data_IF_235885572597
#
_entry.id   IF_235885572597
#
_cell.length_a   1.000
_cell.length_b   1.000
_cell.length_c   1.000
_cell.angle_alpha   90.00
_cell.angle_beta   90.00
_cell.angle_gamma   90.00
#
_symmetry.space_group_name_H-M   'P 1'
#
loop_
_entity.id
_entity.type
_entity.pdbx_description
1 polymer ?
#
# COMPACT_ATOMS: atom_id res chain seq x y z
N UNK A 1 48.67 10.83 1.70
CA UNK A 1 47.51 10.54 0.85
C UNK A 1 46.35 11.32 1.25
N UNK A 2 46.00 11.92 -0.06
CA UNK A 2 44.66 13.13 -0.20
C UNK A 2 43.26 12.01 0.23
N UNK A 3 43.09 12.28 0.66
CA UNK A 3 41.50 10.93 1.11
C UNK A 3 40.94 11.44 0.27
N UNK A 4 40.70 11.43 -0.77
CA UNK A 4 39.35 11.26 -1.57
C UNK A 4 38.22 12.16 -0.96
N UNK A 5 37.68 13.10 -1.59
CA UNK A 5 35.85 13.21 -0.30
C UNK A 5 35.32 12.82 -0.07
N UNK A 6 34.52 12.06 1.03
CA UNK A 6 33.50 10.49 0.99
C UNK A 6 32.41 11.65 0.90
N UNK A 7 31.45 11.11 -0.47
CA UNK A 7 30.49 11.14 -1.32
C UNK A 7 29.18 10.67 0.10
N UNK A 8 28.66 11.63 0.46
CA UNK A 8 27.62 11.20 1.20
C UNK A 8 26.42 10.16 0.63
N UNK A 9 26.07 8.97 0.98
CA UNK A 9 24.80 7.72 0.63
C UNK A 9 23.60 8.35 0.30
N UNK A 10 22.99 9.84 0.68
CA UNK A 10 22.14 10.52 0.35
C UNK A 10 22.09 10.73 -0.81
N UNK A 11 23.46 11.55 -0.94
CA UNK A 11 24.39 12.57 -2.64
C UNK A 11 23.76 11.25 -3.65
N UNK A 12 24.69 10.06 -2.92
CA UNK A 12 24.77 9.18 -4.17
C UNK A 12 23.24 8.22 -4.51
N UNK A 13 22.43 8.28 -3.73
CA UNK A 13 20.82 8.40 -3.91
C UNK A 13 20.37 9.35 -5.27
N UNK A 14 20.11 10.84 -4.56
CA UNK A 14 19.89 11.28 -5.11
C UNK A 14 20.82 11.37 -6.54
N UNK A 15 22.10 11.43 -7.09
CA UNK A 15 22.35 11.79 -7.99
C UNK A 15 21.84 9.78 -9.07
N UNK A 16 21.37 9.15 -8.37
CA UNK A 16 21.07 7.92 -8.99
C UNK A 16 19.34 8.47 -9.38
N UNK A 17 19.10 8.65 -8.66
CA UNK A 17 17.61 9.45 -8.76
C UNK A 17 17.31 10.20 -10.03
N UNK A 18 18.47 10.97 -9.59
CA UNK A 18 18.42 12.40 -10.81
C UNK A 18 18.60 11.67 -12.29
N UNK A 19 19.67 10.60 -12.61
CA UNK A 19 19.77 9.59 -13.63
C UNK A 19 18.42 9.09 -14.26
N UNK A 20 18.00 8.20 -13.64
CA UNK A 20 17.25 7.62 -14.09
C UNK A 20 15.77 8.24 -13.82
N UNK A 21 14.95 9.21 -12.70
CA UNK A 21 13.62 8.98 -13.03
C UNK A 21 13.56 10.61 -13.49
N UNK A 22 14.83 11.17 -14.29
CA UNK A 22 14.31 12.59 -15.10
C UNK A 22 14.20 12.23 -16.33
N UNK A 23 15.07 10.29 -16.76
CA UNK A 23 14.28 10.05 -18.43
C UNK A 23 12.34 9.65 -17.81
N UNK A 24 12.35 8.90 -16.68
CA UNK A 24 11.19 8.08 -16.47
C UNK A 24 9.59 9.30 -16.35
N UNK A 25 10.32 10.34 -15.92
CA UNK A 25 9.40 11.22 -15.43
C UNK A 25 9.45 12.61 -16.33
N UNK A 26 10.34 13.12 -16.87
CA UNK A 26 10.42 13.65 -17.94
C UNK A 26 10.34 15.02 -16.73
N UNK A 27 9.63 15.77 -17.56
CA UNK A 27 8.93 17.38 -17.13
C UNK A 27 8.67 17.19 -15.35
N UNK A 28 8.00 16.45 -15.15
CA UNK A 28 7.30 15.99 -13.79
C UNK A 28 8.66 15.80 -13.05
N UNK A 29 9.89 15.35 -12.98
CA UNK A 29 10.66 15.05 -12.29
C UNK A 29 11.44 15.93 -11.23
N UNK A 30 11.32 17.03 -11.54
CA UNK A 30 11.51 18.24 -10.81
C UNK A 30 10.66 17.97 -9.74
N UNK A 31 9.24 18.30 -9.75
CA UNK A 31 8.24 18.32 -8.79
C UNK A 31 8.56 17.13 -7.81
N UNK A 32 8.60 16.20 -8.79
CA UNK A 32 8.50 15.00 -7.42
C UNK A 32 10.02 14.85 -7.03
N UNK A 33 11.15 15.66 -7.27
CA UNK A 33 12.28 15.72 -7.02
C UNK A 33 12.35 16.62 -5.38
N UNK A 34 11.87 18.10 -5.55
CA UNK A 34 11.80 18.73 -4.40
C UNK A 34 10.25 18.36 -3.64
N UNK A 35 9.71 17.29 -3.87
CA UNK A 35 8.71 16.48 -2.55
C UNK A 35 9.56 15.60 -2.03
N UNK A 36 10.47 14.71 -2.75
CA UNK A 36 11.12 13.93 -1.96
C UNK A 36 12.37 13.89 -0.83
N UNK A 37 12.77 15.59 -1.44
CA UNK A 37 13.69 16.48 -0.82
C UNK A 37 12.85 17.42 0.75
N UNK A 38 11.90 17.29 -0.05
CA UNK A 38 11.13 18.36 1.43
C UNK A 38 9.99 17.54 2.37
N UNK A 39 9.91 18.26 3.57
CA UNK A 39 9.27 17.33 5.01
C UNK A 39 7.93 16.79 3.98
N UNK A 40 7.57 15.03 4.38
CA UNK A 40 6.89 14.82 3.93
C UNK A 40 5.24 14.75 4.57
N UNK A 41 4.33 14.92 3.87
CA UNK A 41 2.78 14.82 4.95
C UNK A 41 2.50 13.51 5.65
N UNK A 42 1.75 13.51 6.41
CA UNK A 42 1.65 12.47 7.37
C UNK A 42 0.05 12.80 7.27
N UNK A 43 -0.30 11.30 7.59
CA UNK A 43 -2.35 10.92 7.81
C UNK A 43 -1.44 10.17 9.10
N UNK A 44 -2.83 10.37 10.07
CA UNK A 44 -3.51 10.12 11.38
C UNK A 44 -4.28 8.81 11.11
N UNK A 45 -4.10 7.45 11.25
CA UNK A 45 -4.92 6.04 11.24
C UNK A 45 -5.55 5.98 12.69
N UNK A 46 -7.02 6.56 13.09
CA UNK A 46 -7.35 6.36 13.68
C UNK A 46 -7.20 5.16 14.46
N UNK A 47 -6.83 4.57 15.54
CA UNK A 47 -7.02 3.61 16.39
C UNK A 47 -8.64 3.11 16.93
N UNK A 48 -9.13 2.25 16.14
CA UNK A 48 -10.77 1.37 16.67
C UNK A 48 -10.42 1.24 17.61
N UNK A 49 -9.03 0.80 18.44
CA UNK A 49 -9.67 0.09 19.68
C UNK A 49 -9.43 1.39 20.87
N UNK A 50 -9.19 2.64 20.57
CA UNK A 50 -9.05 3.71 21.32
C UNK A 50 -10.72 4.33 21.28
N UNK A 51 -10.97 5.80 21.99
CA UNK A 51 -11.79 6.97 21.61
C UNK A 51 -11.74 7.24 20.70
N UNK A 52 -12.57 6.63 19.98
CA UNK A 52 -12.92 6.74 18.51
C UNK A 52 -13.66 7.87 17.84
N UNK A 53 -14.70 8.41 18.95
CA UNK A 53 -15.26 9.78 18.67
C UNK A 53 -14.42 10.55 19.43
N UNK A 54 -13.76 10.94 20.09
CA UNK A 54 -13.25 12.43 20.82
C UNK A 54 -12.11 12.36 20.08
N UNK A 55 -11.32 11.56 19.20
CA UNK A 55 -10.10 11.52 18.53
C UNK A 55 -10.48 12.22 17.11
N UNK A 56 -11.49 11.06 16.19
CA UNK A 56 -12.14 12.18 15.15
C UNK A 56 -12.61 13.17 15.52
N UNK A 57 -13.05 14.07 16.78
CA UNK A 57 -14.07 15.23 16.79
C UNK A 57 -12.07 16.40 17.09
N UNK A 58 -11.12 15.69 18.05
CA UNK A 58 -10.17 16.73 18.05
C UNK A 58 -9.66 16.81 16.70
N UNK A 59 -9.76 15.63 15.64
CA UNK A 59 -8.92 16.04 14.51
C UNK A 59 -10.09 16.79 13.18
N UNK A 60 -11.06 16.68 13.56
CA UNK A 60 -11.65 17.74 12.59
C UNK A 60 -12.21 18.91 12.93
N UNK A 61 -11.24 19.52 14.36
CA UNK A 61 -11.36 20.74 14.96
C UNK A 61 -9.66 21.11 14.31
N UNK A 62 -9.22 20.96 14.16
CA UNK A 62 -7.97 21.14 13.71
C UNK A 62 -7.72 20.92 11.86
N UNK A 63 -9.07 20.65 11.71
CA UNK A 63 -9.41 20.88 10.07
C UNK A 63 -8.64 19.49 9.30
N UNK A 64 -8.72 18.62 10.19
CA UNK A 64 -7.71 17.17 9.01
C UNK A 64 -9.28 16.65 8.83
N UNK A 65 -9.44 15.65 7.76
CA UNK A 65 -10.53 15.38 6.94
C UNK A 65 -10.01 13.78 6.68
N UNK A 66 -11.30 12.63 7.07
CA UNK A 66 -11.06 11.51 6.81
C UNK A 66 -10.82 11.55 5.01
N UNK A 67 -9.83 11.01 4.73
CA UNK A 67 -9.92 10.77 3.61
C UNK A 67 -10.75 9.12 2.70
N UNK A 68 -10.55 8.22 3.38
CA UNK A 68 -11.01 6.69 2.92
C UNK A 68 -12.64 7.41 3.17
N UNK A 69 -13.41 7.81 3.98
CA UNK A 69 -14.67 8.14 3.70
C UNK A 69 -14.77 9.04 2.79
N UNK A 70 -14.35 9.66 2.66
CA UNK A 70 -14.47 10.75 1.32
C UNK A 70 -14.22 10.10 -0.03
N UNK A 71 -13.33 9.15 0.08
CA UNK A 71 -13.03 8.14 -1.34
C UNK A 71 -14.53 7.14 -1.12
N UNK A 72 -15.06 6.42 -0.02
CA UNK A 72 -16.07 5.83 -0.22
C UNK A 72 -17.64 6.69 -0.46
N UNK A 73 -17.57 7.62 0.09
CA UNK A 73 -18.81 8.65 -0.14
C UNK A 73 -18.45 9.02 -1.74
N UNK A 74 -18.02 9.34 -2.64
CA UNK A 74 -17.24 9.47 -3.50
C UNK A 74 -17.67 8.36 -4.47
N UNK A 75 -17.23 6.96 -4.19
CA UNK A 75 -17.79 5.93 -4.59
C UNK A 75 -19.31 6.10 -4.86
N UNK A 76 -19.90 5.53 -3.66
CA UNK A 76 -21.61 5.90 -3.97
C UNK A 76 -22.06 7.00 -4.41
N UNK A 77 -21.41 8.16 -4.65
CA UNK A 77 -21.93 9.22 -6.09
C UNK A 77 -21.60 8.66 -7.07
N UNK A 78 -20.55 7.71 -7.81
CA UNK A 78 -20.34 7.61 -9.03
C UNK A 78 -21.39 6.51 -8.98
N UNK A 79 -21.63 5.22 -8.64
CA UNK A 79 -22.97 4.28 -8.36
C UNK A 79 -23.86 4.92 -9.24
N UNK A 80 -24.55 6.39 -7.94
CA UNK A 80 -25.62 6.67 -7.87
C UNK A 80 -26.12 7.08 -9.59
N UNK A 81 -24.94 7.93 -9.96
CA UNK A 81 -24.58 8.37 -11.57
C UNK A 81 -24.85 7.46 -12.27
N UNK A 82 -24.36 6.38 -12.49
CA UNK A 82 -23.80 5.42 -13.54
C UNK A 82 -25.76 4.25 -13.63
N UNK A 83 -26.21 4.41 -12.30
CA UNK A 83 -27.82 4.10 -12.51
C UNK A 83 -29.07 5.25 -13.14
N UNK A 84 -28.57 6.64 -13.35
CA UNK A 84 -29.43 7.95 -13.89
C UNK A 84 -29.30 8.19 -14.93
N UNK A 85 -28.31 7.32 -15.72
CA UNK A 85 -28.11 7.70 -16.69
C UNK A 85 -29.10 7.08 -17.92
N UNK A 86 -30.96 7.51 -18.27
CA UNK A 86 -31.20 7.16 -19.42
C UNK A 86 -30.78 7.09 -20.78
N UNK A 87 -30.20 5.89 -21.36
CA UNK A 87 -30.40 5.80 -22.85
C UNK A 87 -31.00 6.88 -23.64
N UNK A 88 -30.57 8.04 -24.18
CA UNK A 88 -31.09 8.86 -25.21
C UNK A 88 -29.92 8.38 -26.51
N UNK A 89 -30.87 7.42 -27.49
CA UNK A 89 -30.62 7.02 -28.69
C UNK A 89 -31.77 6.37 -29.19
N UNK A 90 -32.03 6.89 -30.35
CA UNK A 90 -33.03 6.94 -31.21
C UNK A 90 -33.64 5.45 -31.77
N UNK A 91 -35.40 5.25 -31.80
CA UNK A 91 -36.14 4.22 -32.39
C UNK A 91 -35.09 3.78 -33.49
N UNK A 92 -35.10 2.40 -33.45
CA UNK A 92 -35.50 2.39 -34.99
C UNK A 92 -35.70 0.33 -34.53
N UNK A 93 -36.86 -0.17 -34.35
CA UNK A 93 -37.40 -1.80 -34.61
C UNK A 93 -36.54 -2.40 -35.16
N UNK A 94 -36.22 -3.71 -34.32
CA UNK A 94 -36.43 -4.80 -34.84
C UNK A 94 -36.54 -5.97 -33.91
N UNK A 95 -37.45 -6.86 -33.40
CA UNK A 95 -37.76 -7.99 -32.47
C UNK A 95 -36.75 -8.93 -33.03
N UNK A 96 -35.98 -9.67 -31.84
CA UNK A 96 -36.15 -11.09 -31.50
C UNK A 96 -35.90 -11.76 -30.09
N UNK A 97 -36.65 -12.45 -29.33
CA UNK A 97 -36.53 -12.79 -27.80
C UNK A 97 -35.21 -12.62 -27.07
N UNK A 98 -35.90 -12.56 -25.71
CA UNK A 98 -34.71 -12.38 -24.86
C UNK A 98 -34.34 -13.78 -24.12
N UNK A 99 -32.79 -14.29 -24.57
CA UNK A 99 -32.58 -15.64 -23.87
C UNK A 99 -31.58 -14.38 -22.47
N UNK A 100 -32.48 -14.84 -21.39
CA UNK A 100 -31.81 -15.16 -20.39
C UNK A 100 -30.43 -15.42 -19.88
N UNK A 101 -29.42 -14.25 -20.11
CA UNK A 101 -27.93 -13.91 -19.46
C UNK A 101 -28.28 -13.11 -18.08
N UNK A 102 -27.96 -14.28 -16.99
CA UNK A 102 -27.55 -13.84 -15.88
C UNK A 102 -26.41 -12.49 -16.10
N UNK A 103 -26.71 -11.08 -16.42
CA UNK A 103 -26.15 -10.28 -15.91
C UNK A 103 -24.93 -10.86 -14.73
N UNK A 104 -23.80 -10.72 -14.57
CA UNK A 104 -23.10 -10.96 -13.17
C UNK A 104 -23.04 -9.71 -12.67
N UNK A 105 -23.95 -9.56 -11.71
CA UNK A 105 -23.89 -8.14 -10.92
C UNK A 105 -22.29 -7.57 -10.73
N UNK A 106 -21.92 -6.15 -11.23
CA UNK A 106 -20.93 -5.94 -10.88
C UNK A 106 -20.34 -5.66 -9.29
N UNK A 107 -20.01 -6.02 -8.68
CA UNK A 107 -20.28 -5.76 -7.21
C UNK A 107 -20.04 -4.29 -7.10
N UNK A 108 -20.96 -3.44 -5.83
CA UNK A 108 -20.93 -2.19 -5.59
C UNK A 108 -19.62 -1.83 -5.33
N UNK A 109 -19.18 -0.93 -6.21
CA UNK A 109 -17.87 -0.17 -5.57
C UNK A 109 -17.30 0.56 -4.47
N UNK A 110 -17.96 0.38 -3.92
CA UNK A 110 -17.86 0.40 -1.96
C UNK A 110 -17.60 -0.94 -1.62
N UNK A 111 -17.63 -2.43 -2.08
CA UNK A 111 -17.55 -3.53 -1.84
C UNK A 111 -15.93 -3.75 -2.29
N UNK A 112 -15.83 -2.76 -3.10
CA UNK A 112 -13.90 -3.17 -3.68
C UNK A 112 -13.06 -2.80 -2.56
N UNK A 113 -13.25 -1.95 -1.33
CA UNK A 113 -12.49 -1.15 -0.46
C UNK A 113 -12.65 -1.81 0.94
N UNK A 114 -11.60 -1.94 2.01
CA UNK A 114 -11.83 -2.31 3.07
C UNK A 114 -12.77 -1.29 3.55
N UNK A 115 -13.75 -2.00 4.37
CA UNK A 115 -14.56 -0.46 5.14
C UNK A 115 -13.55 -0.82 7.14
N UNK A 116 -14.08 0.37 7.87
CA UNK A 116 -13.72 0.90 9.00
C UNK A 116 -12.59 1.49 9.16
N UNK A 117 -11.59 1.43 8.38
CA UNK A 117 -10.30 2.46 8.22
C UNK A 117 -11.11 3.79 8.15
N UNK A 118 -10.02 4.79 8.91
CA UNK A 118 -10.49 6.28 9.44
C UNK A 118 -8.96 6.50 9.34
N UNK A 119 -8.33 7.63 8.88
CA UNK A 119 -7.34 8.22 8.50
C UNK A 119 -7.62 9.60 8.03
N UNK A 120 -7.26 10.39 8.91
CA UNK A 120 -7.35 11.96 8.62
C UNK A 120 -5.92 12.12 7.79
N UNK A 121 -6.23 13.67 7.05
CA UNK A 121 -4.62 14.32 6.34
C UNK A 121 -5.27 15.67 6.55
N UNK A 122 -4.43 16.82 6.38
CA UNK A 122 -4.80 18.29 6.00
C UNK A 122 -5.34 17.87 4.74
N UNK A 123 -6.19 18.81 4.14
CA UNK A 123 -5.77 19.44 2.85
C UNK A 123 -4.71 19.60 2.37
N UNK A 124 -5.14 19.17 0.91
CA UNK A 124 -4.22 19.87 0.14
C UNK A 124 -2.86 21.26 0.12
N UNK A 125 -2.15 21.29 0.03
CA UNK A 125 -1.51 22.86 0.36
C UNK A 125 -1.10 23.04 1.69
N UNK A 126 -1.93 22.14 2.66
CA UNK A 126 -1.44 22.24 4.02
C UNK A 126 -0.43 21.71 4.59
N UNK A 127 0.93 22.01 5.38
CA UNK A 127 1.91 21.62 6.56
C UNK A 127 1.13 21.58 7.71
N UNK A 128 0.64 21.53 7.83
CA UNK A 128 0.01 21.49 9.34
C UNK A 128 0.60 20.18 9.99
N UNK A 129 1.39 19.67 11.16
CA UNK A 129 1.68 18.67 11.88
C UNK A 129 0.92 17.93 13.03
N UNK A 130 0.53 16.49 12.64
CA UNK A 130 -0.27 16.37 13.52
C UNK A 130 0.51 16.42 14.91
N UNK A 131 -0.43 16.31 15.70
CA UNK A 131 0.53 15.93 17.55
C UNK A 131 1.13 14.60 17.73
N UNK A 132 1.76 14.48 18.79
CA UNK A 132 2.37 12.94 18.90
C UNK A 132 0.65 12.52 19.79
N UNK A 133 0.43 11.21 18.95
CA UNK A 133 -0.59 9.85 19.49
C UNK A 133 -0.14 9.91 20.86
N UNK A 134 -1.29 9.89 21.53
CA UNK A 134 -1.84 10.19 23.20
C UNK A 134 -2.08 8.71 23.63
N UNK A 135 -1.75 8.17 24.97
CA UNK A 135 -2.43 6.85 25.21
C UNK A 135 -3.75 7.23 26.12
N UNK A 136 -4.51 6.60 25.85
CA UNK A 136 -6.26 6.87 26.96
C UNK A 136 -5.78 6.04 27.68
N UNK A 137 -6.95 6.15 28.17
CA UNK A 137 -6.83 5.38 29.95
C UNK A 137 -6.93 3.89 30.00
N UNK A 138 -6.48 3.40 29.00
CA UNK A 138 -6.49 1.75 29.06
C UNK A 138 -4.74 1.60 28.38
N UNK A 139 -3.92 3.08 28.23
CA UNK A 139 -2.92 3.14 27.84
C UNK A 139 -2.82 2.50 26.08
N UNK A 140 -4.00 3.01 25.53
CA UNK A 140 -3.49 2.76 24.30
C UNK A 140 -3.75 3.62 23.44
N UNK A 141 -2.85 4.15 22.49
CA UNK A 141 -2.30 4.92 21.63
C UNK A 141 -3.80 5.34 20.80
N UNK A 142 -3.96 6.62 20.81
CA UNK A 142 -5.58 7.24 20.00
C UNK A 142 -5.41 7.45 18.34
N UNK A 143 -3.84 7.34 17.92
CA UNK A 143 -4.20 7.24 16.44
C UNK A 143 -2.57 7.24 16.14
N UNK A 144 -1.94 6.48 14.89
CA UNK A 144 -0.91 5.89 14.11
C UNK A 144 -0.59 7.08 12.90
N UNK A 145 0.78 7.68 13.03
CA UNK A 145 1.25 8.43 12.54
C UNK A 145 2.04 7.75 11.33
N UNK A 146 1.69 7.52 10.00
CA UNK A 146 2.13 7.42 8.69
C UNK A 146 2.49 8.16 7.74
N UNK A 147 3.02 7.70 6.47
CA UNK A 147 2.57 8.13 4.96
C UNK A 147 1.20 7.87 4.77
N UNK A 148 0.19 8.42 4.71
CA UNK A 148 -1.04 8.22 3.73
C UNK A 148 -0.83 7.49 2.84
N UNK A 149 -0.47 7.35 1.98
CA UNK A 149 0.00 6.63 0.90
C UNK A 149 0.29 5.05 1.25
N UNK A 150 0.84 4.65 2.54
CA UNK A 150 0.73 3.86 2.87
C UNK A 150 -0.32 2.77 3.32
N UNK A 151 -1.63 3.54 3.37
CA UNK A 151 -2.44 2.48 3.95
C UNK A 151 -3.64 2.21 1.99
N UNK A 152 -2.90 2.40 1.26
CA UNK A 152 -3.58 2.60 -0.15
C UNK A 152 -3.07 1.05 -0.57
N UNK A 153 -2.12 0.28 -0.38
CA UNK A 153 -2.30 -1.38 -0.46
C UNK A 153 -3.16 -1.87 0.08
N UNK A 154 -3.50 -1.75 1.71
CA UNK A 154 -4.24 -2.33 2.48
C UNK A 154 -5.86 -1.82 2.22
N UNK A 155 -6.21 -0.84 1.83
CA UNK A 155 -7.50 -0.69 1.11
C UNK A 155 -7.79 -1.32 -0.14
N UNK A 156 -6.63 -1.42 -1.14
CA UNK A 156 -6.96 -2.48 -2.72
C UNK A 156 -6.72 -3.90 -1.98
N UNK A 157 -6.54 -3.78 -0.70
CA UNK A 157 -6.00 -5.71 -0.20
C UNK A 157 -7.89 -6.31 -0.28
N UNK A 158 -9.00 -5.11 0.38
CA UNK A 158 -10.28 -5.23 0.01
C UNK A 158 -10.32 -6.63 0.95
N UNK A 159 -9.85 -6.58 1.95
CA UNK A 159 -10.41 -7.32 3.12
C UNK A 159 -11.50 -7.86 3.37
N UNK A 160 -12.58 -9.36 3.89
CA UNK A 160 -13.62 -9.37 4.05
C UNK A 160 -13.71 -10.23 5.37
N UNK A 161 -14.71 -10.00 6.33
CA UNK A 161 -15.47 -10.94 7.39
C UNK A 161 -14.18 -12.22 7.44
N UNK A 162 -13.52 -12.48 8.13
CA UNK A 162 -13.46 -14.18 8.36
C UNK A 162 -11.62 -14.51 7.46
N UNK A 163 -11.51 -13.35 6.58
CA UNK A 163 -9.99 -13.58 5.66
C UNK A 163 -8.65 -14.04 6.34
N UNK A 164 -8.28 -14.95 5.71
CA UNK A 164 -6.89 -15.59 6.35
C UNK A 164 -5.96 -14.74 5.40
N UNK A 165 -4.97 -13.54 6.57
CA UNK A 165 -4.42 -12.48 5.71
C UNK A 165 -3.07 -12.83 6.10
N UNK A 166 -1.89 -12.79 5.15
CA UNK A 166 -0.64 -12.87 5.63
C UNK A 166 0.10 -11.42 4.87
N UNK A 167 0.78 -10.80 6.03
CA UNK A 167 1.48 -9.84 5.60
C UNK A 167 3.14 -10.65 5.76
N UNK A 168 3.92 -10.17 4.23
CA UNK A 168 4.76 -11.14 4.31
C UNK A 168 6.10 -10.53 4.43
N UNK A 169 5.98 -9.07 4.93
CA UNK A 169 7.01 -8.32 5.25
C UNK A 169 6.73 -6.87 6.25
N UNK A 170 5.85 -7.64 6.95
CA UNK A 170 5.07 -6.85 8.18
C UNK A 170 6.41 -5.63 8.88
N UNK A 171 7.52 -6.03 8.92
CA UNK A 171 7.87 -4.45 9.69
C UNK A 171 8.37 -3.12 9.53
N UNK A 172 7.82 -2.54 9.97
CA UNK A 172 7.93 -1.81 11.87
C UNK A 172 6.21 -2.11 12.09
N UNK A 173 5.23 -2.55 11.18
CA UNK A 173 4.16 -3.14 11.67
C UNK A 173 3.03 -2.02 11.43
N UNK A 174 3.20 -0.96 10.44
CA UNK A 174 2.02 -0.12 10.14
C UNK A 174 1.09 -0.15 9.20
N UNK A 175 1.26 -1.31 8.16
CA UNK A 175 0.22 -1.65 7.76
C UNK A 175 -0.48 -2.78 8.18
N UNK A 176 0.05 -3.67 9.18
CA UNK A 176 -0.26 -4.61 9.77
C UNK A 176 -1.26 -3.99 10.46
N UNK A 177 -0.89 -2.89 11.60
CA UNK A 177 -2.27 -2.40 12.50
C UNK A 177 -2.70 -2.03 11.41
N UNK A 178 -2.72 -1.49 10.52
CA UNK A 178 -3.91 -0.69 9.38
C UNK A 178 -4.70 -2.12 8.80
N UNK A 179 -3.84 -3.50 8.99
CA UNK A 179 -4.53 -4.74 8.83
C UNK A 179 -5.54 -4.81 9.74
N UNK A 180 -5.05 -4.66 11.10
CA UNK A 180 -5.86 -5.24 12.28
C UNK A 180 -7.22 -4.10 12.24
N UNK A 181 -6.78 -2.31 11.89
CA UNK A 181 -7.98 -1.79 12.11
C UNK A 181 -9.46 -1.95 11.46
N UNK A 182 -9.40 -2.98 10.48
CA UNK A 182 -10.22 -3.84 9.61
C UNK A 182 -11.43 -3.70 10.68
N UNK A 183 -11.05 -4.72 11.20
CA UNK A 183 -11.64 -5.88 12.20
C UNK A 183 -12.10 -6.48 11.51
N UNK A 184 -12.36 -7.11 10.68
CA UNK A 184 -12.32 -8.29 9.51
C UNK A 184 -11.65 -9.49 9.86
N UNK A 185 -10.31 -9.40 10.05
CA UNK A 185 -9.49 -10.72 9.39
C UNK A 185 -9.59 -11.92 10.64
N UNK A 186 -10.14 -13.14 9.93
CA UNK A 186 -10.44 -13.75 11.05
C UNK A 186 -8.57 -14.36 11.32
N UNK A 187 -7.83 -14.17 10.71
CA UNK A 187 -6.50 -14.74 11.36
C UNK A 187 -5.26 -13.55 10.25
N UNK A 188 -4.46 -13.37 11.30
CA UNK A 188 -3.49 -12.44 10.70
C UNK A 188 -2.01 -13.38 10.89
N UNK A 189 -0.96 -13.77 10.01
CA UNK A 189 0.17 -14.02 9.76
C UNK A 189 1.27 -12.49 9.62
N UNK A 190 1.82 -12.24 10.50
CA UNK A 190 2.81 -10.96 10.27
C UNK A 190 3.91 -11.32 10.26
N UNK A 191 4.88 -11.51 9.57
CA UNK A 191 6.59 -12.09 8.80
C UNK A 191 6.85 -10.90 8.41
N UNK A 192 8.30 -11.00 9.22
CA UNK A 192 9.99 -10.25 8.41
C UNK A 192 10.90 -11.02 8.70
N UNK A 193 12.04 -11.01 7.90
CA UNK A 193 13.23 -12.01 8.21
C UNK A 193 13.88 -10.72 8.76
N UNK A 194 13.67 -10.03 9.52
CA UNK A 194 14.47 -9.42 10.62
C UNK A 194 13.95 -9.06 11.91
N UNK A 195 14.79 -10.13 12.81
CA UNK A 195 13.91 -10.32 14.08
C UNK A 195 13.97 -8.64 14.85
N UNK A 196 15.04 -7.63 14.50
CA UNK A 196 15.39 -6.42 14.96
C UNK A 196 13.78 -5.19 15.03
N UNK A 197 13.72 -5.60 13.89
CA UNK A 197 12.30 -4.98 12.91
C UNK A 197 10.97 -5.62 13.50
N UNK A 198 10.91 -6.80 13.83
CA UNK A 198 9.65 -7.65 14.76
C UNK A 198 10.09 -7.10 15.80
N UNK A 199 10.64 -6.67 16.51
CA UNK A 199 10.66 -6.40 18.17
C UNK A 199 9.78 -4.64 17.78
N UNK A 200 10.46 -3.74 16.90
CA UNK A 200 9.54 -2.83 16.80
C UNK A 200 8.03 -3.31 15.90
N UNK A 201 7.23 -3.99 15.55
CA UNK A 201 6.20 -4.44 15.55
C UNK A 201 5.76 -5.00 16.74
N UNK A 202 6.20 -5.58 17.26
CA UNK A 202 5.38 -5.99 18.40
C UNK A 202 5.15 -5.12 19.73
N UNK A 203 6.30 -4.27 19.63
CA UNK A 203 6.08 -2.48 19.97
C UNK A 203 4.78 -1.78 19.55
N UNK A 204 4.67 -1.71 18.56
CA UNK A 204 3.46 -0.75 17.62
C UNK A 204 2.41 -1.73 18.23
N UNK A 205 2.21 -3.26 18.32
CA UNK A 205 1.37 -3.95 18.47
C UNK A 205 0.58 -4.24 19.62
N UNK A 206 1.94 -3.38 20.49
CA UNK A 206 1.43 -3.70 22.14
C UNK A 206 1.31 -2.12 22.47
N UNK A 207 1.43 -1.28 21.94
CA UNK A 207 1.00 0.67 22.42
C UNK A 207 -0.78 0.78 21.51
N UNK A 208 -0.99 -0.63 20.40
CA UNK A 208 -1.79 -0.02 20.15
C UNK A 208 -2.98 -1.07 20.05
N UNK A 209 -3.34 -2.17 20.41
CA UNK A 209 -3.89 -3.34 19.96
C UNK A 209 -3.99 -3.81 21.77
N UNK A 210 -5.23 -3.67 21.68
CA UNK A 210 -5.19 -5.04 23.18
C UNK A 210 -5.24 -6.13 22.95
N UNK A 211 -4.89 -6.89 24.01
CA UNK A 211 -4.44 -8.04 24.28
C UNK A 211 -4.84 -9.20 23.50
N UNK A 212 -6.38 -9.36 23.67
CA UNK A 212 -7.19 -10.57 22.95
C UNK A 212 -6.92 -10.71 21.62
N UNK A 213 -7.27 -9.18 20.99
CA UNK A 213 -6.57 -9.17 19.63
C UNK A 213 -5.34 -9.16 18.97
N UNK A 214 -3.76 -9.13 20.14
CA UNK A 214 -2.91 -9.95 19.46
C UNK A 214 -2.53 -11.01 19.52
N UNK A 215 -3.61 -11.72 20.28
CA UNK A 215 -3.74 -13.33 20.40
C UNK A 215 -4.37 -13.74 19.46
N UNK A 216 -4.85 -12.96 18.61
CA UNK A 216 -5.17 -13.41 17.08
C UNK A 216 -4.47 -13.59 16.43
N UNK A 217 -2.99 -12.98 15.95
CA UNK A 217 -1.95 -12.43 15.41
C UNK A 217 -0.73 -13.32 15.68
N UNK A 218 -0.48 -14.28 14.18
CA UNK A 218 0.94 -14.72 14.37
C UNK A 218 2.55 -14.30 13.80
N UNK A 219 2.53 -13.91 14.71
CA UNK A 219 4.11 -13.40 14.38
C UNK A 219 5.22 -14.33 14.39
N UNK A 220 5.91 -13.67 13.22
CA UNK A 220 7.16 -14.57 12.93
C UNK A 220 8.13 -14.39 12.22
N UNK A 221 9.61 -14.90 12.20
CA UNK A 221 10.58 -14.25 11.46
C UNK A 221 11.55 -15.29 11.20
N UNK A 222 11.03 -15.21 9.47
CA UNK A 222 10.89 -16.45 8.60
C UNK A 222 11.86 -15.60 7.18
N UNK A 223 12.16 -16.46 6.86
CA UNK A 223 12.49 -15.61 5.21
C UNK A 223 11.03 -16.10 4.10
N UNK A 224 10.89 -14.53 4.02
CA UNK A 224 9.38 -14.70 2.81
C UNK A 224 9.70 -16.03 1.93
N UNK A 225 10.72 -15.95 1.13
CA UNK A 225 11.14 -16.95 0.25
C UNK A 225 10.44 -17.80 0.00
N UNK A 226 10.47 -18.54 1.59
CA UNK A 226 10.04 -19.90 1.61
C UNK A 226 9.42 -20.21 2.37
N UNK A 227 8.25 -19.23 2.28
CA UNK A 227 6.82 -19.05 2.67
C UNK A 227 5.69 -20.13 2.20
N UNK A 228 5.88 -20.51 0.65
CA UNK A 228 5.20 -21.48 0.20
C UNK A 228 5.39 -23.11 0.00
N UNK A 229 6.29 -23.42 0.96
CA UNK A 229 7.00 -24.83 1.77
C UNK A 229 6.53 -24.46 3.14
N UNK A 230 6.07 -23.62 4.04
CA UNK A 230 5.37 -23.86 4.50
C UNK A 230 3.74 -24.22 5.00
N UNK A 231 3.25 -22.80 4.16
CA UNK A 231 1.63 -22.55 3.91
C UNK A 231 1.80 -22.47 2.88
N UNK A 232 1.60 -23.07 1.83
CA UNK A 232 0.98 -22.87 0.60
C UNK A 232 -0.54 -23.30 0.26
N UNK A 233 -0.71 -22.02 -0.44
CA UNK A 233 -2.38 -22.13 -0.73
C UNK A 233 -3.86 -22.15 0.39
N UNK A 234 -2.80 -21.04 1.53
CA UNK A 234 -3.93 -21.33 2.40
C UNK A 234 -4.77 -19.49 2.35
N UNK A 235 -3.97 -18.58 2.22
CA UNK A 235 -4.18 -16.94 2.64
C UNK A 235 -5.11 -17.23 1.46
N UNK A 236 -6.55 -15.95 1.93
CA UNK A 236 -7.63 -15.75 1.15
C UNK A 236 -7.31 -14.44 0.68
N UNK A 237 -5.76 -13.53 1.50
CA UNK A 237 -5.42 -12.23 1.58
C UNK A 237 -4.09 -12.26 1.41
N UNK A 238 -2.84 -11.52 0.42
CA UNK A 238 -2.01 -11.40 1.15
C UNK A 238 -1.15 -10.32 0.77
N UNK A 239 -0.31 -9.72 1.54
CA UNK A 239 0.25 -8.52 1.51
C UNK A 239 1.85 -8.31 1.31
N UNK A 240 2.07 -8.13 0.05
CA UNK A 240 3.75 -8.15 -0.06
C UNK A 240 4.58 -6.65 -0.09
N UNK A 241 4.79 -5.88 1.02
CA UNK A 241 5.28 -4.66 1.06
C UNK A 241 6.87 -5.25 0.98
N UNK A 242 7.61 -5.50 0.10
CA UNK A 242 8.49 -5.65 -0.29
C UNK A 242 10.20 -4.44 0.62
N UNK A 243 10.81 -5.00 0.76
CA UNK A 243 12.45 -4.33 0.67
C UNK A 243 12.39 -3.88 -0.29
N UNK A 244 12.78 -2.59 -0.74
CA UNK A 244 13.18 -1.27 -1.98
C UNK A 244 14.20 -0.69 -1.42
N UNK A 245 14.44 0.04 -2.20
CA UNK A 245 15.33 1.65 -2.25
C UNK A 245 15.08 2.40 -1.04
N UNK A 246 13.22 2.37 -0.85
CA UNK A 246 13.01 3.23 0.26
C UNK A 246 13.63 4.70 0.04
N UNK A 247 13.00 5.47 -1.38
CA UNK A 247 13.86 6.52 -2.19
C UNK A 247 13.77 7.47 -1.10
N UNK A 248 12.45 8.42 -0.51
CA UNK A 248 12.63 8.87 0.50
C UNK A 248 13.15 8.56 1.74
N UNK A 249 13.51 7.76 2.26
CA UNK A 249 14.26 7.54 3.16
C UNK A 249 15.65 7.64 2.63
N UNK A 250 16.31 7.29 1.87
CA UNK A 250 17.51 7.01 1.30
C UNK A 250 18.36 8.13 0.63
N UNK A 251 17.19 9.30 0.07
CA UNK A 251 17.81 10.93 -0.03
C UNK A 251 18.08 12.05 1.63
N UNK A 252 17.42 11.33 2.82
CA UNK A 252 17.18 11.83 4.04
C UNK A 252 18.11 11.31 4.79
N UNK A 253 18.38 10.17 5.24
CA UNK A 253 18.66 9.19 6.12
C UNK A 253 20.25 9.20 5.64
N UNK A 254 21.23 8.70 6.16
CA UNK A 254 22.75 8.52 5.95
C UNK A 254 22.75 6.78 6.67
N UNK A 255 22.57 7.09 7.57
CA UNK A 255 22.68 5.80 8.52
C UNK A 255 21.76 4.13 7.95
N UNK A 256 22.89 3.24 7.58
CA UNK A 256 22.56 2.22 6.89
C UNK A 256 21.52 1.88 5.99
N UNK A 257 21.89 3.68 4.78
CA UNK A 257 21.70 3.68 3.62
C UNK A 257 21.73 2.87 2.97
N UNK A 258 21.13 2.09 1.81
CA UNK A 258 21.09 1.01 0.52
C UNK A 258 21.87 1.92 -0.58
N UNK A 259 22.26 2.88 -0.74
CA UNK A 259 23.20 3.39 -1.60
C UNK A 259 24.54 3.87 -1.22
N UNK A 260 24.95 3.07 -0.15
CA UNK A 260 26.34 3.31 0.87
C UNK A 260 26.91 1.94 -0.52
N UNK A 261 28.33 2.64 -0.53
CA UNK A 261 29.08 2.13 -1.46
C UNK A 261 29.49 0.75 -1.38
N UNK A 262 28.83 -0.07 0.27
CA UNK A 262 29.13 -1.33 0.58
C UNK A 262 27.77 -2.23 0.32
N UNK A 263 27.02 -1.54 0.27
CA UNK A 263 25.92 -2.08 -0.20
C UNK A 263 25.15 -2.59 -1.82
N UNK A 264 26.21 -1.81 -2.41
CA UNK A 264 26.02 -1.76 -3.86
C UNK A 264 25.32 -2.91 -4.45
N UNK A 265 25.91 -4.22 -4.18
CA UNK A 265 25.99 -5.72 -4.49
C UNK A 265 24.23 -6.04 -4.39
N UNK A 266 24.00 -5.68 -3.03
CA UNK A 266 22.68 -5.56 -2.02
C UNK A 266 21.47 -4.71 -3.04
N UNK A 267 22.10 -3.86 -3.23
CA UNK A 267 21.05 -2.52 -3.51
C UNK A 267 20.82 -3.33 -5.58
N UNK A 268 21.35 -3.76 -6.39
CA UNK A 268 21.40 -4.26 -7.34
C UNK A 268 20.91 -5.77 -7.21
N UNK A 269 20.49 -6.19 -6.22
CA UNK A 269 19.66 -7.47 -6.37
C UNK A 269 18.34 -7.33 -5.52
N UNK A 270 17.85 -6.28 -5.52
CA UNK A 270 16.70 -5.90 -4.53
C UNK A 270 15.52 -6.46 -5.48
N UNK A 271 15.57 -6.60 -6.89
CA UNK A 271 14.52 -6.58 -8.15
C UNK A 271 14.38 -8.16 -7.62
N UNK A 272 15.19 -8.82 -7.38
CA UNK A 272 15.50 -10.70 -7.67
C UNK A 272 14.77 -10.65 -6.74
N UNK A 273 15.34 -9.96 -5.51
CA UNK A 273 14.48 -10.59 -4.16
C UNK A 273 13.30 -10.08 -3.99
N UNK A 274 12.58 -9.00 -4.64
CA UNK A 274 11.32 -8.78 -4.66
C UNK A 274 10.48 -9.81 -5.33
N UNK A 275 11.05 -10.20 -6.40
CA UNK A 275 10.31 -11.10 -7.09
C UNK A 275 10.48 -12.52 -6.42
N UNK A 276 10.93 -12.79 -6.01
CA UNK A 276 11.28 -14.11 -5.11
C UNK A 276 10.10 -14.00 -4.14
N UNK A 277 9.99 -12.05 -3.34
CA UNK A 277 9.12 -12.46 -2.41
C UNK A 277 7.25 -12.50 -2.73
N UNK A 278 7.32 -11.93 -4.32
CA UNK A 278 6.39 -11.73 -4.58
C UNK A 278 5.94 -13.22 -5.44
N UNK A 279 6.42 -14.23 -5.91
CA UNK A 279 6.22 -15.11 -5.99
C UNK A 279 5.84 -16.16 -5.10
N UNK A 280 6.24 -16.05 -3.73
CA UNK A 280 5.81 -16.39 -2.69
C UNK A 280 5.18 -15.77 -2.22
N UNK A 281 4.89 -15.12 -2.39
CA UNK A 281 3.12 -14.28 -1.99
C UNK A 281 1.89 -15.36 -2.51
N UNK A 282 2.02 -15.17 -4.16
CA UNK A 282 1.09 -15.59 -4.94
C UNK A 282 0.90 -17.50 -4.66
N UNK A 283 2.26 -18.02 -4.22
CA UNK A 283 1.84 -19.33 -3.89
C UNK A 283 1.20 -19.90 -2.60
N UNK A 284 1.82 -18.57 -1.52
CA UNK A 284 0.95 -18.56 -0.12
C UNK A 284 -0.70 -18.32 -0.59
N UNK A 285 -1.25 -17.76 -1.35
CA UNK A 285 -2.37 -17.37 -1.75
C UNK A 285 -3.50 -18.24 -2.15
N UNK A 286 -4.26 -18.43 -1.49
CA UNK A 286 -5.54 -19.70 -2.42
C UNK A 286 -5.91 -19.77 -3.76
N UNK A 287 -6.69 -20.20 -4.66
CA UNK A 287 -7.02 -20.17 -5.25
C UNK A 287 -8.46 -19.22 -5.37
N UNK A 288 -8.58 -18.14 -6.01
CA UNK A 288 -9.48 -17.61 -6.03
C UNK A 288 -9.55 -16.40 -5.08
N UNK A 289 -7.71 -16.30 -4.59
CA UNK A 289 -7.62 -15.10 -3.83
C UNK A 289 -6.89 -14.18 -3.93
N UNK A 290 -6.57 -13.21 -3.00
CA UNK A 290 -5.80 -11.82 -3.71
C UNK A 290 -4.24 -11.50 -3.46
N UNK A 291 -3.45 -10.81 -3.84
CA UNK A 291 -2.14 -10.56 -3.78
C UNK A 291 -2.33 -9.33 -3.98
N UNK A 292 -1.52 -8.21 -3.03
CA UNK A 292 -1.08 -6.88 -3.07
C UNK A 292 0.22 -6.51 -2.99
N UNK A 293 1.21 -6.49 -3.81
CA UNK A 293 2.35 -6.28 -3.81
C UNK A 293 2.88 -4.24 -4.11
N UNK A 294 3.42 -4.16 -2.81
CA UNK A 294 3.64 -2.60 -2.69
C UNK A 294 5.46 -2.36 -2.39
N UNK A 295 5.57 -0.94 -2.70
CA UNK A 295 7.25 -0.68 -2.49
C UNK A 295 6.78 0.79 -2.42
N UNK A 296 7.85 1.09 -1.83
CA UNK A 296 8.28 2.80 -1.70
C UNK A 296 8.94 2.96 -2.31
N UNK A 297 9.08 2.97 -3.57
CA UNK A 297 10.31 3.36 -4.56
C UNK A 297 9.31 3.87 -6.06
N UNK A 298 10.27 4.69 -6.41
CA UNK A 298 9.34 5.15 -7.92
C UNK A 298 10.39 4.22 -9.01
N UNK A 299 11.13 3.30 -8.88
CA UNK A 299 11.39 2.63 -9.87
C UNK A 299 10.95 1.55 -10.93
N UNK A 300 11.06 1.73 -12.09
CA UNK A 300 9.65 0.26 -12.54
C UNK A 300 10.54 -0.75 -12.79
N UNK A 301 11.92 -0.63 -11.78
CA UNK A 301 13.08 -2.06 -12.07
C UNK A 301 11.96 -3.01 -10.88
N UNK A 302 12.00 -2.06 -9.52
CA UNK A 302 11.35 -2.53 -8.62
C UNK A 302 9.46 -2.45 -8.36
N UNK A 303 9.18 -2.22 -9.78
CA UNK A 303 7.64 -2.19 -9.78
C UNK A 303 7.28 -3.09 -10.85
N UNK A 304 6.93 -2.53 -11.58
CA UNK A 304 6.17 -3.14 -12.85
C UNK A 304 7.08 -4.31 -13.55
N UNK A 305 8.06 -3.92 -13.61
CA UNK A 305 9.12 -5.26 -14.51
C UNK A 305 9.30 -6.44 -12.99
N UNK A 306 8.95 -6.14 -11.87
CA UNK A 306 8.33 -7.66 -11.09
C UNK A 306 7.44 -8.03 -10.97
N UNK A 307 6.55 -7.37 -11.15
CA UNK A 307 4.93 -7.92 -11.38
C UNK A 307 4.58 -8.68 -12.73
N UNK A 308 5.78 -8.09 -13.56
CA UNK A 308 5.43 -8.88 -15.27
C UNK A 308 5.86 -10.13 -15.29
N UNK A 309 7.56 -9.99 -14.52
CA UNK A 309 8.23 -11.46 -14.30
C UNK A 309 7.88 -12.34 -13.28
N UNK A 310 6.83 -12.25 -12.22
CA UNK A 310 6.33 -12.74 -11.31
C UNK A 310 5.29 -13.37 -11.58
N UNK A 311 4.07 -12.94 -13.00
CA UNK A 311 3.74 -13.61 -13.01
C UNK A 311 3.75 -14.36 -14.58
N UNK A 312 4.71 -14.42 -15.15
CA UNK A 312 5.33 -15.53 -16.31
C UNK A 312 5.65 -16.41 -15.17
N UNK A 313 6.68 -16.12 -14.09
CA UNK A 313 7.08 -17.18 -13.00
C UNK A 313 6.24 -18.04 -12.50
N UNK A 314 5.19 -17.81 -12.44
CA UNK A 314 3.99 -18.29 -11.54
C UNK A 314 3.41 -19.22 -12.87
N UNK A 315 3.27 -18.59 -13.80
CA UNK A 315 2.74 -19.34 -14.84
C UNK A 315 3.23 -20.48 -15.75
N UNK A 316 4.64 -20.33 -15.35
CA UNK A 316 5.61 -21.42 -16.40
C UNK A 316 6.12 -22.08 -15.42
N UNK A 317 6.48 -22.13 -14.35
CA UNK A 317 7.11 -22.64 -13.15
C UNK A 317 6.35 -23.53 -12.69
N UNK A 318 5.22 -22.85 -12.06
CA UNK A 318 3.93 -23.49 -11.19
C UNK A 318 2.68 -23.80 -12.12
N UNK A 319 1.83 -23.25 -13.19
CA UNK A 319 1.24 -23.48 -13.38
C UNK A 319 -0.10 -23.19 -12.51
N UNK A 320 -0.03 -22.00 -12.41
CA UNK A 320 -0.70 -20.70 -11.42
C UNK A 320 -1.12 -19.62 -12.45
N UNK A 321 -2.09 -19.18 -12.62
CA UNK A 321 -2.80 -18.51 -13.46
C UNK A 321 -2.80 -16.83 -12.62
N UNK A 322 -2.77 -16.24 -12.48
CA UNK A 322 -2.23 -14.46 -11.92
C UNK A 322 -2.85 -13.61 -12.95
N UNK A 323 -4.06 -12.87 -12.62
CA UNK A 323 -4.39 -11.78 -13.24
C UNK A 323 -4.22 -10.40 -12.43
N UNK A 324 -3.90 -9.17 -12.90
CA UNK A 324 -3.32 -7.76 -12.43
C UNK A 324 -4.72 -7.60 -12.56
N UNK A 325 -5.62 -7.21 -10.95
CA UNK A 325 -6.72 -6.14 -11.18
C UNK A 325 -6.44 -4.78 -11.56
N UNK A 326 -7.63 -4.03 -12.09
CA UNK A 326 -7.80 -2.60 -12.81
C UNK A 326 -7.89 -1.95 -11.24
N UNK A 327 -6.91 -1.36 -10.95
CA UNK A 327 -7.07 -0.04 -9.87
C UNK A 327 -7.29 1.07 -10.32
N UNK A 328 -7.68 1.58 -12.05
CA UNK A 328 -7.98 3.16 -12.25
C UNK A 328 -9.61 3.61 -11.20
N UNK A 329 -10.28 2.92 -11.12
CA UNK A 329 -11.03 3.47 -10.43
C UNK A 329 -10.90 3.87 -8.65
N UNK A 330 -9.72 2.55 -8.23
CA UNK A 330 -8.94 3.48 -7.27
C UNK A 330 -8.81 4.57 -7.23
N UNK A 331 -7.54 5.07 -8.11
CA UNK A 331 -7.22 5.91 -8.34
C UNK A 331 -7.92 7.09 -8.43
N UNK A 332 -9.38 7.07 -9.12
CA UNK A 332 -10.35 8.41 -9.29
C UNK A 332 -10.88 8.04 -7.81
N UNK A 333 -11.02 7.77 -6.74
CA UNK A 333 -11.51 7.56 -5.39
C UNK A 333 -10.53 8.80 -4.75
N UNK A 334 -9.35 8.08 -4.84
CA UNK A 334 -8.37 8.77 -3.94
C UNK A 334 -7.52 9.84 -4.38
N UNK A 335 -7.38 10.69 -5.95
CA UNK A 335 -6.69 11.54 -6.80
C UNK A 335 -7.12 12.77 -5.92
N UNK A 336 -7.80 13.09 -4.94
CA UNK A 336 -8.33 14.52 -4.34
C UNK A 336 -7.60 14.27 -3.31
N UNK A 337 -6.87 13.34 -2.82
CA UNK A 337 -6.02 13.23 -1.52
C UNK A 337 -4.56 12.85 -2.23
N UNK A 338 -3.82 12.28 -3.38
CA UNK A 338 -2.57 11.91 -3.43
C UNK A 338 -2.65 12.15 -4.87
N UNK A 339 -1.32 12.66 -5.40
CA UNK A 339 -0.78 12.45 -6.79
C UNK A 339 -0.80 11.54 -7.64
N UNK A 340 -1.70 10.72 -8.37
CA UNK A 340 -0.90 9.55 -8.83
C UNK A 340 0.01 10.07 -10.02
N UNK A 341 0.68 9.29 -10.62
CA UNK A 341 0.89 8.92 -11.70
C UNK A 341 0.01 8.28 -13.02
N UNK A 342 0.45 8.84 -13.90
CA UNK A 342 -0.67 8.53 -14.89
C UNK A 342 -0.11 7.51 -16.10
N UNK A 343 1.45 6.99 -15.96
CA UNK A 343 1.73 6.20 -16.78
C UNK A 343 2.34 4.90 -16.35
N UNK A 344 1.74 4.44 -15.27
CA UNK A 344 1.97 3.07 -14.72
C UNK A 344 1.07 2.15 -15.74
N UNK A 345 1.61 1.19 -16.17
CA UNK A 345 1.15 0.00 -17.37
C UNK A 345 0.41 -0.80 -16.05
N UNK A 346 1.09 -1.30 -14.95
CA UNK A 346 0.54 -2.29 -13.84
C UNK A 346 0.99 -1.31 -12.62
N UNK A 347 -0.32 -1.19 -12.25
CA UNK A 347 -0.72 -1.41 -11.00
C UNK A 347 -0.89 0.42 -10.61
N UNK A 348 -0.52 0.88 -9.87
CA UNK A 348 -0.83 2.75 -9.11
C UNK A 348 0.32 3.01 -8.66
N UNK A 349 1.37 4.12 -8.86
CA UNK A 349 1.83 5.06 -8.38
C UNK A 349 1.46 5.90 -7.67
N UNK A 350 1.47 6.31 -6.67
CA UNK A 350 1.53 7.54 -5.67
C UNK A 350 2.82 7.98 -5.96
N UNK A 351 2.94 9.52 -6.16
CA UNK A 351 4.08 9.95 -6.92
C UNK A 351 4.14 11.37 -5.31
N UNK A 352 5.28 12.09 -4.74
CA UNK A 352 5.45 12.92 -3.87
C UNK A 352 5.05 14.40 -4.71
N UNK A 353 4.36 14.94 -4.05
CA UNK A 353 4.05 16.24 -4.20
C UNK A 353 3.91 17.17 -3.82
N UNK A 354 4.31 18.47 -3.99
CA UNK A 354 4.44 19.76 -2.66
C UNK A 354 2.87 19.85 -1.94
N UNK A 355 2.04 19.84 -2.74
CA UNK A 355 0.48 20.01 -2.25
C UNK A 355 0.35 18.78 -1.37
N UNK A 356 0.36 17.54 -1.80
CA UNK A 356 0.03 16.20 -0.99
C UNK A 356 1.25 15.59 -0.83
N UNK A 357 2.11 15.52 -0.35
CA UNK A 357 3.71 15.40 -0.08
C UNK A 357 3.71 13.69 0.82
N UNK A 358 2.94 12.75 0.14
CA UNK A 358 2.75 11.07 0.46
C UNK A 358 3.74 10.62 -0.41
N UNK A 359 4.07 9.25 -0.29
CA UNK A 359 4.09 7.98 -0.83
C UNK A 359 6.63 8.98 -1.44
N UNK A 360 6.92 7.84 -2.13
CA UNK A 360 6.49 7.37 -2.91
C UNK A 360 5.91 6.15 -2.38
N UNK A 361 4.65 5.69 -3.24
CA UNK A 361 3.95 4.25 -2.94
C UNK A 361 3.31 3.65 -4.13
N UNK A 362 4.13 2.35 -4.75
CA UNK A 362 3.83 1.80 -5.74
C UNK A 362 2.98 0.48 -5.03
N UNK A 363 1.85 0.31 -5.79
CA UNK A 363 0.70 -0.86 -5.38
C UNK A 363 0.14 -1.77 -6.68
N UNK A 364 0.22 -2.98 -6.63
CA UNK A 364 -0.45 -3.66 -7.47
C UNK A 364 -1.07 -4.85 -7.03
N UNK A 365 -2.44 -4.80 -7.51
CA UNK A 365 -3.69 -5.95 -6.99
C UNK A 365 -3.48 -7.34 -8.10
N UNK A 366 -3.70 -8.65 -7.60
CA UNK A 366 -3.26 -9.58 -8.28
C UNK A 366 -4.25 -10.81 -7.89
N UNK A 367 -4.85 -11.51 -8.67
CA UNK A 367 -5.86 -12.43 -8.06
C UNK A 367 -5.15 -13.66 -8.90
N UNK A 368 -4.79 -14.57 -7.90
CA UNK A 368 -5.03 -15.68 -8.47
C UNK A 368 -5.94 -16.71 -8.53
N UNK A 369 -6.02 -16.85 -10.22
CA UNK A 369 -6.91 -17.79 -10.74
C UNK A 369 -7.59 -18.99 -9.78
#
# INVERSE_FOLDING_TARGET
ATTTPRVPSTALALQNFDMNYSLQFGEAWPSVRVSLLSEQKYGALVNGFADVDHVTQELELVNAADFVSKGLQKAQCLQQRSVVEPAVREESVSQEAPSERQAAKVPPLSALITPNIKCYTFPRGDITRFRSARPDVLGILNYYLLDAASLLPVLALNIQPGDLVLDLCAAPGGKTLAILQTGLCGHLAANDVSISRMKRLQQVLNSYVPKQIKETVCITSWDGRNWAELEGGAFHKVLVDVPCTTDRHSVMEEDNNIFHKRRSKERQMLPMLQLQLLVAGILATMPGGEVVYSTCSLSQLQNEYVIERAIEIAETEYNISTQVKDLSYFRTLFQDTFSFSSDCRLGELVLPHLTANFGPMYFCKLCRV
#
